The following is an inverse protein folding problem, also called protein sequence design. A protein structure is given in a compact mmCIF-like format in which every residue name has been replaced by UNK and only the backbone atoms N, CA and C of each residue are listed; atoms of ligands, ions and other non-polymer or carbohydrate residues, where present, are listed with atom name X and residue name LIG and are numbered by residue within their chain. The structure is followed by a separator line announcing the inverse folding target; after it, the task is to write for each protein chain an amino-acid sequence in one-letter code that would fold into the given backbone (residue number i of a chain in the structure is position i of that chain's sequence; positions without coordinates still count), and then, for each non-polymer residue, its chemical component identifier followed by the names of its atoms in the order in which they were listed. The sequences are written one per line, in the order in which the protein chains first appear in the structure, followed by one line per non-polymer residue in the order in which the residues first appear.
data_IF_799037658343
#
_entry.id   IF_799037658343
#
_cell.length_a   1.000
_cell.length_b   1.000
_cell.length_c   1.000
_cell.angle_alpha   90.00
_cell.angle_beta   90.00
_cell.angle_gamma   90.00
#
_symmetry.space_group_name_H-M   'P 1'
#
loop_
_entity.id
_entity.type
_entity.pdbx_description
1 polymer ?
#
# COMPACT_ATOMS: atom_id res chain seq x y z
N UNK A 1 4.22 -5.12 -24.32
CA UNK A 1 4.60 -4.99 -22.97
C UNK A 1 3.45 -3.91 -22.58
N UNK A 2 2.66 -3.84 -22.23
CA UNK A 2 1.51 -2.35 -21.40
C UNK A 2 2.57 -1.99 -20.64
N UNK A 3 2.54 -0.70 -21.20
CA UNK A 3 2.91 0.60 -20.36
C UNK A 3 1.48 1.30 -20.01
N UNK A 4 0.92 0.74 -19.13
CA UNK A 4 -0.50 1.48 -18.75
C UNK A 4 0.25 2.28 -17.26
N UNK A 5 0.12 3.70 -17.87
CA UNK A 5 0.70 5.09 -17.15
C UNK A 5 -0.27 4.88 -15.83
N UNK A 6 -0.02 4.11 -14.72
CA UNK A 6 -1.33 4.53 -13.09
C UNK A 6 -1.16 6.18 -12.82
N UNK A 7 -2.26 7.02 -13.35
CA UNK A 7 -2.52 8.15 -12.58
C UNK A 7 -1.82 7.87 -10.96
N UNK A 8 -1.24 8.80 -10.64
CA UNK A 8 -0.91 9.59 -8.98
C UNK A 8 -1.99 9.22 -8.32
N UNK A 9 -3.23 9.74 -8.95
CA UNK A 9 -4.06 9.47 -8.27
C UNK A 9 -4.65 8.23 -7.96
N UNK A 10 -4.30 7.25 -8.30
CA UNK A 10 -4.74 6.19 -7.62
C UNK A 10 -4.74 5.00 -6.30
N UNK A 11 -5.96 5.31 -5.42
CA UNK A 11 -5.94 4.69 -4.51
C UNK A 11 -5.67 3.51 -4.25
N UNK A 12 -5.16 3.22 -3.84
CA UNK A 12 -4.43 1.55 -3.48
C UNK A 12 -5.04 0.74 -2.48
N UNK A 13 -5.65 -0.20 -1.63
CA UNK A 13 -6.09 -0.38 -0.55
C UNK A 13 -5.24 -2.10 -0.88
N UNK A 14 -4.47 -2.24 0.11
CA UNK A 14 -3.83 -2.90 1.02
C UNK A 14 -4.28 -3.56 1.90
N UNK A 15 -4.89 -4.98 1.67
CA UNK A 15 -5.72 -6.10 2.82
C UNK A 15 -4.52 -6.92 3.46
N UNK A 16 -4.10 -6.95 4.82
CA UNK A 16 -3.29 -7.65 5.41
C UNK A 16 -1.56 -7.15 5.45
N UNK A 17 -1.10 -6.66 6.20
CA UNK A 17 0.63 -6.53 6.49
C UNK A 17 0.92 -7.33 7.40
N UNK A 18 1.57 -8.36 6.64
CA UNK A 18 2.50 -9.35 7.09
C UNK A 18 4.40 -8.98 6.70
N UNK A 19 5.02 -9.37 6.43
CA UNK A 19 5.79 -9.55 6.49
C UNK A 19 6.52 -8.22 4.93
N UNK A 20 6.09 -9.32 3.87
CA UNK A 20 6.01 -8.82 2.87
C UNK A 20 4.85 -7.54 2.21
N UNK A 21 3.58 -7.37 3.14
CA UNK A 21 2.36 -6.49 2.87
C UNK A 21 3.19 -4.90 3.50
N UNK A 22 4.04 -5.36 4.44
CA UNK A 22 4.56 -3.73 5.03
C UNK A 22 5.35 -3.06 4.19
N UNK A 23 6.34 -3.59 3.65
CA UNK A 23 7.51 -3.56 2.82
C UNK A 23 6.49 -2.85 1.47
N UNK A 24 5.57 -3.53 0.86
CA UNK A 24 4.94 -3.29 -0.43
C UNK A 24 4.23 -1.41 -0.04
N UNK A 25 3.34 -1.78 0.73
CA UNK A 25 2.86 -0.72 1.22
C UNK A 25 3.67 0.61 1.44
N UNK A 26 4.85 0.04 2.26
CA UNK A 26 5.52 1.40 2.52
C UNK A 26 6.38 1.64 0.97
N UNK A 27 6.38 1.41 0.03
CA UNK A 27 7.24 2.13 -1.27
C UNK A 27 5.72 2.04 -1.75
N UNK A 28 5.06 1.90 -1.89
CA UNK A 28 3.64 2.57 -2.83
C UNK A 28 3.88 3.78 -2.00
N UNK A 29 3.86 3.63 -1.00
CA UNK A 29 4.05 5.97 0.21
C UNK A 29 5.02 6.21 -0.35
N UNK A 30 5.94 6.22 -0.69
CA UNK A 30 7.24 6.48 -0.80
C UNK A 30 6.99 6.85 -1.80
N UNK A 31 6.00 6.40 -2.49
CA UNK A 31 6.26 6.81 -4.42
C UNK A 31 5.01 7.80 -4.54
N UNK A 32 4.67 8.11 -3.16
CA UNK A 32 3.74 9.07 -3.45
C UNK A 32 2.12 8.58 -3.92
N UNK A 33 1.37 7.55 -3.60
CA UNK A 33 0.30 7.01 -4.28
C UNK A 33 -0.19 6.97 -2.62
N UNK A 34 -1.52 7.18 -2.73
CA UNK A 34 -2.96 6.83 -1.61
C UNK A 34 -3.25 5.67 -1.54
N UNK A 35 -2.73 4.96 -0.12
CA UNK A 35 -2.40 3.61 0.09
C UNK A 35 -3.53 3.45 1.16
N UNK A 36 -4.59 2.55 1.04
CA UNK A 36 -5.12 2.17 2.16
C UNK A 36 -5.16 1.02 2.82
N UNK A 37 -4.48 0.85 3.85
CA UNK A 37 -4.59 -0.27 4.88
C UNK A 37 -5.61 -0.90 5.67
N UNK A 38 -5.76 -2.06 5.34
CA UNK A 38 -6.74 -2.71 6.41
C UNK A 38 -6.25 -4.00 6.89
N UNK A 39 -6.11 -4.21 8.38
CA UNK A 39 -5.08 -5.55 8.82
C UNK A 39 -6.33 -6.02 10.07
N UNK A 40 -6.47 -7.37 10.17
CA UNK A 40 -7.52 -7.81 10.78
C UNK A 40 -6.86 -7.57 12.58
N UNK A 41 -5.57 -7.38 12.70
CA UNK A 41 -4.51 -6.70 13.60
C UNK A 41 -4.37 -5.66 13.43
N UNK A 42 -5.28 -4.45 14.30
CA UNK A 42 -5.19 -2.75 13.83
C UNK A 42 -4.11 -2.18 13.97
N UNK A 43 -2.96 -3.06 15.25
CA UNK A 43 -2.03 -2.88 15.62
C UNK A 43 -0.52 -3.21 14.49
N UNK A 44 -1.01 -3.77 14.03
CA UNK A 44 -0.16 -4.19 12.83
C UNK A 44 -0.44 -3.16 11.46
N UNK A 45 -1.03 -2.56 11.46
CA UNK A 45 -1.53 -1.22 10.42
C UNK A 45 -1.02 0.06 11.12
N UNK A 46 -0.50 0.38 12.35
CA UNK A 46 -0.13 1.16 12.72
C UNK A 46 1.67 1.93 12.85
N UNK A 47 1.93 1.01 11.88
CA UNK A 47 3.89 1.65 12.11
C UNK A 47 3.86 2.15 10.59
N UNK A 48 2.66 2.05 10.01
CA UNK A 48 2.71 2.81 8.06
C UNK A 48 2.03 4.14 8.16
#
# INVERSE_FOLDING_TARGET
MTTSSIDKKTFIGVIGLGIMGSSFASNLLLQSYDVHVHNRTKKKARPL
#
